data_IF_956256208636
#
_entry.id   IF_956256208636
#
_cell.length_a   1.000
_cell.length_b   1.000
_cell.length_c   1.000
_cell.angle_alpha   90.00
_cell.angle_beta   90.00
_cell.angle_gamma   90.00
#
_symmetry.space_group_name_H-M   'P 1'
#
loop_
_entity.id
_entity.type
_entity.pdbx_description
1 polymer ?
#
# COMPACT_ATOMS: atom_id res chain seq x y z
N UNK A 1 62.21 -21.93 24.00
CA UNK A 1 61.46 -21.94 22.42
C UNK A 1 61.39 -20.43 21.44
N UNK A 2 61.97 -20.36 21.07
CA UNK A 2 62.05 -18.83 20.00
C UNK A 2 60.73 -18.93 18.91
N UNK A 3 59.72 -17.93 19.84
CA UNK A 3 58.39 -17.87 18.65
C UNK A 3 58.94 -16.49 17.69
N UNK A 4 58.84 -17.35 16.43
CA UNK A 4 59.30 -16.18 15.16
C UNK A 4 58.31 -14.92 14.84
N UNK A 5 58.76 -13.88 15.17
CA UNK A 5 57.67 -13.02 14.80
C UNK A 5 56.94 -12.90 13.64
N UNK A 6 57.18 -13.28 12.86
CA UNK A 6 56.84 -13.55 11.26
C UNK A 6 55.40 -14.22 11.55
N UNK A 7 55.11 -14.95 12.50
CA UNK A 7 54.10 -15.54 12.20
C UNK A 7 52.74 -14.95 12.81
N UNK A 8 52.96 -14.21 13.87
CA UNK A 8 52.02 -13.38 14.61
C UNK A 8 51.68 -12.07 13.99
N UNK A 9 52.47 -11.73 12.65
CA UNK A 9 51.77 -10.44 12.20
C UNK A 9 50.98 -10.90 11.18
N UNK A 10 51.57 -12.32 10.23
CA UNK A 10 50.89 -12.68 9.55
C UNK A 10 49.11 -12.92 9.83
N UNK A 11 48.99 -13.59 11.02
CA UNK A 11 47.77 -13.79 11.72
C UNK A 11 46.77 -12.92 12.08
N UNK A 12 47.82 -11.61 12.42
CA UNK A 12 46.86 -9.73 12.83
C UNK A 12 46.84 -9.42 11.17
N UNK A 13 47.23 -9.59 10.19
CA UNK A 13 46.53 -9.20 8.52
C UNK A 13 45.88 -10.17 8.30
N UNK A 14 45.62 -11.31 8.42
CA UNK A 14 44.93 -12.02 7.77
C UNK A 14 43.36 -11.62 8.82
N UNK A 15 43.32 -11.46 10.42
CA UNK A 15 42.45 -10.89 11.21
C UNK A 15 41.76 -9.89 10.54
N UNK A 16 42.06 -8.91 9.82
CA UNK A 16 42.22 -7.87 9.87
C UNK A 16 41.56 -7.55 8.20
N UNK A 17 41.70 -8.87 7.25
CA UNK A 17 41.59 -8.95 6.30
C UNK A 17 39.62 -9.52 6.35
N UNK A 18 39.63 -10.07 7.09
CA UNK A 18 38.52 -10.90 7.73
C UNK A 18 37.41 -9.93 8.33
N UNK A 19 37.59 -8.85 9.16
CA UNK A 19 36.60 -7.49 9.71
C UNK A 19 36.33 -6.72 8.53
N UNK A 20 37.23 -6.67 7.88
CA UNK A 20 37.27 -5.84 6.20
C UNK A 20 35.86 -6.13 5.45
N UNK A 21 35.68 -7.44 5.47
CA UNK A 21 34.18 -8.18 4.96
C UNK A 21 32.98 -7.83 5.87
N UNK A 22 33.15 -6.92 6.60
CA UNK A 22 31.99 -6.14 6.81
C UNK A 22 31.15 -5.13 5.97
N UNK A 23 30.45 -5.79 4.97
CA UNK A 23 30.06 -4.92 3.86
C UNK A 23 28.84 -4.23 5.51
N UNK A 24 28.77 -3.07 4.66
CA UNK A 24 27.74 -2.00 5.32
C UNK A 24 26.50 -2.32 4.62
N UNK A 25 25.93 -3.28 5.10
CA UNK A 25 24.32 -3.68 4.35
C UNK A 25 23.98 -2.48 5.22
N UNK A 26 23.98 -1.65 4.03
CA UNK A 26 22.89 0.03 4.67
C UNK A 26 21.63 -0.87 4.70
N UNK A 27 20.73 -0.54 5.63
CA UNK A 27 19.56 -0.93 5.49
C UNK A 27 19.24 0.30 5.04
N UNK A 28 18.22 0.22 3.93
CA UNK A 28 17.41 0.86 3.42
C UNK A 28 16.56 1.64 4.17
N UNK A 29 16.97 2.95 4.22
CA UNK A 29 16.14 3.99 5.30
C UNK A 29 14.65 3.30 4.79
N UNK A 30 13.85 2.89 6.11
CA UNK A 30 12.45 2.53 5.53
C UNK A 30 11.90 3.40 4.94
N UNK A 31 11.38 3.15 3.76
CA UNK A 31 10.61 4.18 2.93
C UNK A 31 8.87 4.36 3.32
N UNK A 32 8.59 5.23 3.94
CA UNK A 32 7.58 5.49 4.09
C UNK A 32 6.45 5.77 2.84
N UNK A 33 5.32 4.73 3.12
CA UNK A 33 4.85 4.53 1.50
C UNK A 33 3.65 5.33 1.71
N UNK A 34 3.15 5.43 2.61
CA UNK A 34 1.73 6.36 3.05
C UNK A 34 1.82 7.74 2.37
N UNK A 35 2.86 8.20 2.54
CA UNK A 35 3.10 9.47 1.62
C UNK A 35 2.69 9.45 0.63
N UNK A 36 2.83 8.32 0.00
CA UNK A 36 2.11 8.24 -1.66
C UNK A 36 0.25 8.44 -1.73
N UNK A 37 -0.27 8.45 -0.97
CA UNK A 37 -1.74 8.50 -0.33
C UNK A 37 -2.00 9.34 0.65
N UNK A 38 -1.68 10.68 1.24
CA UNK A 38 -2.13 11.76 2.35
C UNK A 38 -3.29 11.61 2.30
N UNK A 39 -3.45 11.34 4.08
CA UNK A 39 -4.52 10.67 4.63
C UNK A 39 -4.51 12.64 5.85
N UNK A 40 -5.32 13.80 4.98
CA UNK A 40 -5.29 14.86 5.53
C UNK A 40 -6.54 15.13 6.10
N UNK A 41 -7.06 15.20 7.33
CA UNK A 41 -8.70 15.70 7.35
C UNK A 41 -9.21 17.37 6.59
N UNK A 42 -10.29 17.44 6.01
CA UNK A 42 -10.46 18.12 5.27
C UNK A 42 -10.05 18.49 4.09
N UNK A 43 -8.85 17.32 3.40
CA UNK A 43 -7.89 17.89 2.22
C UNK A 43 -9.33 17.34 0.90
N UNK A 44 -8.94 17.74 0.11
CA UNK A 44 -10.20 17.76 -1.43
C UNK A 44 -9.31 17.38 -2.68
N UNK A 45 -9.61 16.50 -2.88
CA UNK A 45 -9.05 15.84 -4.24
C UNK A 45 -10.35 16.14 -5.28
N UNK A 46 -9.42 16.71 -5.92
CA UNK A 46 -10.38 16.99 -7.51
C UNK A 46 -9.70 16.13 -8.59
N UNK A 47 -11.01 15.12 -9.16
CA UNK A 47 -10.96 14.49 -10.28
C UNK A 47 -11.85 15.19 -11.28
N UNK A 48 -11.25 15.01 -12.63
CA UNK A 48 -11.97 15.11 -14.07
C UNK A 48 -12.23 14.08 -14.34
N UNK A 49 -13.58 14.69 -15.07
CA UNK A 49 -14.77 13.89 -15.37
C UNK A 49 -16.07 13.67 -14.47
N UNK A 50 -16.79 12.05 -14.53
CA UNK A 50 -17.95 12.22 -13.57
C UNK A 50 -17.72 11.76 -12.06
N UNK A 51 -16.65 11.68 -11.92
CA UNK A 51 -15.90 12.15 -10.63
C UNK A 51 -15.87 13.19 -10.11
N UNK A 52 -16.30 14.08 -9.11
CA UNK A 52 -16.29 15.56 -9.69
C UNK A 52 -15.12 15.83 -8.72
N UNK A 53 -15.22 15.64 -6.60
CA UNK A 53 -14.44 15.30 -6.17
C UNK A 53 -14.43 14.46 -4.92
N UNK A 54 -13.21 14.21 -3.97
CA UNK A 54 -13.79 13.51 -2.82
C UNK A 54 -13.51 14.55 -1.55
N UNK A 55 -13.96 14.52 -0.27
CA UNK A 55 -13.42 15.27 0.56
C UNK A 55 -12.93 13.91 1.97
N UNK A 56 -11.78 14.24 2.19
CA UNK A 56 -11.45 13.48 3.31
C UNK A 56 -11.56 13.75 5.03
N UNK A 57 -12.35 13.00 5.75
CA UNK A 57 -12.46 12.95 6.93
C UNK A 57 -11.87 12.18 7.89
N UNK A 58 -11.53 12.53 9.26
CA UNK A 58 -10.80 11.42 10.18
C UNK A 58 -11.79 11.25 10.93
N UNK A 59 -11.90 10.00 11.27
CA UNK A 59 -12.53 9.63 12.61
C UNK A 59 -12.42 8.88 13.37
N UNK A 60 -11.83 7.92 14.04
CA UNK A 60 -11.07 7.58 15.30
C UNK A 60 -10.17 6.27 14.61
N UNK A 61 -8.69 6.68 15.24
CA UNK A 61 -7.68 5.80 15.23
C UNK A 61 -7.26 5.21 13.74
N UNK A 62 -6.20 6.09 13.26
CA UNK A 62 -5.98 6.46 11.73
C UNK A 62 -7.12 6.07 11.02
N UNK A 63 -8.16 5.35 11.20
CA UNK A 63 -9.38 5.67 10.00
C UNK A 63 -9.80 7.18 9.33
N UNK A 64 -9.62 7.16 8.17
CA UNK A 64 -10.11 8.42 7.69
C UNK A 64 -11.06 7.60 6.65
N UNK A 65 -12.31 8.54 6.24
CA UNK A 65 -13.67 8.27 5.03
C UNK A 65 -12.69 9.51 4.35
N UNK A 66 -13.12 8.52 2.75
CA UNK A 66 -12.84 10.24 1.65
C UNK A 66 -14.83 9.49 0.87
N UNK A 67 -15.11 10.71 1.06
CA UNK A 67 -16.79 10.78 0.40
C UNK A 67 -16.37 11.52 -1.02
N UNK A 68 -17.02 10.56 -1.95
CA UNK A 68 -16.97 11.09 -3.10
C UNK A 68 -18.30 11.87 -3.47
N UNK A 69 -18.27 12.89 -4.47
CA UNK A 69 -18.80 13.52 -4.83
C UNK A 69 -18.93 13.03 -6.57
N UNK A 70 -20.16 13.33 -6.81
CA UNK A 70 -19.98 14.13 -8.42
C UNK A 70 -20.12 15.57 -8.73
N UNK A 71 -20.35 15.78 -10.22
CA UNK A 71 -19.71 17.15 -10.82
C UNK A 71 -21.03 18.02 -10.35
N UNK A 72 -22.33 17.55 -9.75
CA UNK A 72 -23.48 18.62 -9.55
C UNK A 72 -23.81 18.53 -7.77
N UNK A 73 -22.28 18.12 -7.25
CA UNK A 73 -21.83 17.84 -5.48
C UNK A 73 -23.26 16.66 -4.68
N UNK A 74 -23.50 16.12 -5.49
CA UNK A 74 -24.49 14.74 -4.60
C UNK A 74 -23.40 13.53 -4.43
N UNK A 75 -23.43 13.08 -3.04
CA UNK A 75 -22.69 12.31 -2.58
C UNK A 75 -22.68 11.06 -3.64
N UNK A 76 -22.05 10.22 -4.49
CA UNK A 76 -21.88 8.95 -4.61
C UNK A 76 -21.63 7.53 -4.06
N UNK A 77 -20.35 7.64 -3.21
CA UNK A 77 -20.55 7.12 -2.37
C UNK A 77 -19.33 7.05 -1.24
N UNK A 78 -18.79 6.07 -0.53
CA UNK A 78 -17.85 6.69 0.53
C UNK A 78 -16.61 5.10 -0.14
N UNK A 79 -15.48 5.48 0.70
CA UNK A 79 -13.96 4.24 1.31
C UNK A 79 -14.09 4.72 2.45
N UNK A 80 -13.50 3.69 3.11
CA UNK A 80 -12.38 3.82 4.44
C UNK A 80 -11.32 3.51 4.13
N UNK A 81 -10.13 4.52 4.40
CA UNK A 81 -9.01 4.26 4.45
C UNK A 81 -8.88 4.04 6.22
N UNK A 82 -7.09 2.82 6.52
CA UNK A 82 -6.85 2.94 7.47
C UNK A 82 -5.17 3.01 6.98
N UNK A 83 -4.68 4.03 7.91
CA UNK A 83 -3.50 4.52 8.01
C UNK A 83 -2.15 3.88 9.09
N UNK A 84 -1.23 3.20 7.80
CA UNK A 84 -0.70 2.39 9.15
C UNK A 84 0.76 3.10 9.20
N UNK A 85 1.68 2.96 9.92
CA UNK A 85 3.32 3.50 10.23
C UNK A 85 4.14 3.60 8.83
N UNK A 86 3.77 2.91 8.04
CA UNK A 86 4.12 2.27 6.39
C UNK A 86 3.31 2.37 5.32
N UNK A 87 2.25 2.51 5.34
CA UNK A 87 0.97 2.51 3.97
C UNK A 87 -0.32 2.77 4.44
N UNK A 88 -1.01 2.95 3.46
CA UNK A 88 -2.69 2.85 3.65
C UNK A 88 -3.39 1.56 3.11
N UNK A 89 -3.74 1.46 3.91
CA UNK A 89 -5.28 0.39 3.22
C UNK A 89 -6.46 0.46 3.19
N UNK A 90 -6.89 -0.18 2.04
CA UNK A 90 -8.61 0.17 1.60
C UNK A 90 -9.22 -0.61 2.83
N UNK A 91 -10.07 -0.09 3.41
CA UNK A 91 -10.80 -0.71 4.60
C UNK A 91 -12.18 -1.45 4.25
N UNK A 92 -13.14 -0.03 3.89
CA UNK A 92 -14.43 -0.24 2.82
C UNK A 92 -14.93 0.54 1.79
N UNK A 93 -15.86 -0.13 0.99
CA UNK A 93 -16.60 0.83 0.09
C UNK A 93 -17.88 0.51 -0.26
N UNK A 94 -18.09 1.77 0.11
CA UNK A 94 -19.75 1.87 0.48
C UNK A 94 -20.52 3.09 -1.07
N UNK A 95 -21.59 2.32 -1.99
CA UNK A 95 -22.40 3.08 -2.77
C UNK A 95 -23.16 4.04 -2.41
N UNK A 96 -23.81 4.75 -2.38
CA UNK A 96 -24.79 5.13 -1.91
C UNK A 96 -26.00 4.91 -2.44
N UNK A 97 -26.05 4.39 -4.03
CA UNK A 97 -27.22 4.26 -4.65
C UNK A 97 -27.97 2.68 -4.69
N UNK A 98 -27.65 1.90 -3.29
CA UNK A 98 -28.05 1.22 -2.52
C UNK A 98 -28.00 -0.65 -3.83
N UNK A 99 -27.73 0.07 -5.15
CA UNK A 99 -27.64 -1.17 -6.16
C UNK A 99 -26.44 -2.19 -5.42
N UNK A 100 -25.61 -1.68 -5.01
CA UNK A 100 -24.23 -2.74 -4.33
C UNK A 100 -24.14 -2.81 -3.20
N UNK A 101 -24.11 -4.10 -2.30
CA UNK A 101 -23.77 -4.26 -1.47
C UNK A 101 -22.62 -3.22 -0.97
N UNK A 102 -22.43 -2.96 0.16
CA UNK A 102 -20.93 -2.56 1.25
C UNK A 102 -20.16 -3.80 0.79
N UNK A 103 -18.56 -3.40 0.55
CA UNK A 103 -17.46 -4.47 0.65
C UNK A 103 -16.91 -3.85 1.87
N UNK A 104 -15.92 -4.67 2.77
CA UNK A 104 -15.15 -4.83 3.86
C UNK A 104 -14.30 -5.85 3.81
N UNK A 105 -13.16 -5.11 3.70
CA UNK A 105 -11.78 -5.80 3.54
C UNK A 105 -10.85 -6.17 5.20
N UNK A 106 -10.73 -7.61 5.30
CA UNK A 106 -10.01 -7.72 6.21
C UNK A 106 -8.94 -8.97 6.13
N UNK A 107 -7.43 -8.50 6.30
CA UNK A 107 -7.25 -7.40 6.61
C UNK A 107 -7.67 -6.49 5.50
N UNK A 108 -7.20 -4.72 5.65
CA UNK A 108 -7.65 -3.86 4.53
C UNK A 108 -6.19 -3.92 3.20
N UNK A 109 -6.81 -4.05 2.62
CA UNK A 109 -6.17 -4.51 1.13
C UNK A 109 -4.92 -3.01 0.84
N UNK A 110 -3.54 -3.33 0.80
CA UNK A 110 -2.69 -2.05 0.42
C UNK A 110 -2.91 -1.40 -0.79
N UNK A 111 -3.05 0.19 -0.81
CA UNK A 111 -2.62 0.80 -1.93
C UNK A 111 -1.81 1.64 -2.12
N UNK A 112 -0.89 1.87 -1.51
CA UNK A 112 0.20 2.59 -1.83
C UNK A 112 1.17 0.96 -2.11
N UNK A 113 2.52 2.00 -2.61
CA UNK A 113 3.50 1.00 -3.13
C UNK A 113 3.59 0.42 -1.43
N UNK A 114 4.41 -0.96 -2.13
CA UNK A 114 5.20 -1.46 -0.55
C UNK A 114 6.64 -1.27 -1.55
N UNK A 115 7.08 -0.65 -2.47
CA UNK A 115 8.11 -0.92 -3.19
C UNK A 115 8.48 -0.13 -4.39
N UNK A 116 9.54 0.37 -5.01
CA UNK A 116 9.81 1.22 -6.10
C UNK A 116 10.28 0.46 -7.25
N UNK A 117 10.52 -0.68 -7.14
CA UNK A 117 11.09 -1.76 -8.47
C UNK A 117 9.94 -1.88 -9.14
N UNK A 118 10.10 -1.54 -10.38
CA UNK A 118 9.29 -1.63 -11.90
C UNK A 118 9.43 -3.38 -11.93
N UNK A 119 8.48 -4.04 -11.83
CA UNK A 119 7.88 -5.29 -12.03
C UNK A 119 8.02 -6.00 -10.39
N UNK A 120 7.98 -5.31 -9.53
CA UNK A 120 7.51 -5.89 -8.37
C UNK A 120 6.30 -6.31 -8.14
N UNK A 121 5.96 -6.86 -7.55
CA UNK A 121 4.32 -7.88 -7.26
C UNK A 121 4.46 -8.59 -5.71
N UNK A 122 3.16 -7.62 -5.56
CA UNK A 122 2.61 -8.02 -4.02
C UNK A 122 1.38 -8.73 -4.15
N UNK A 123 1.48 -9.95 -3.64
CA UNK A 123 0.20 -11.07 -3.70
C UNK A 123 -0.47 -10.65 -2.07
N UNK A 124 -1.60 -10.88 -2.08
CA UNK A 124 -1.98 -10.03 -0.41
C UNK A 124 -3.55 -10.76 -0.77
N UNK A 125 -3.79 -11.51 0.47
CA UNK A 125 -5.14 -12.11 0.70
C UNK A 125 -5.70 -11.16 1.49
N UNK A 126 -7.49 -10.84 1.44
CA UNK A 126 -8.28 -10.44 2.73
C UNK A 126 -9.71 -11.33 2.19
N UNK A 127 -10.36 -11.54 3.57
CA UNK A 127 -11.59 -11.58 3.42
C UNK A 127 -12.61 -10.42 2.92
N UNK A 128 -13.13 -10.48 1.80
CA UNK A 128 -13.93 -9.88 1.38
C UNK A 128 -15.45 -9.89 2.39
N UNK A 129 -15.95 -9.01 3.41
CA UNK A 129 -17.21 -9.65 3.97
C UNK A 129 -18.01 -8.20 3.32
N UNK A 130 -19.76 -8.87 3.15
CA UNK A 130 -20.62 -7.89 2.01
C UNK A 130 -21.73 -7.16 3.26
N UNK A 131 -21.99 -6.25 3.05
CA UNK A 131 -23.44 -6.13 4.00
C UNK A 131 -24.86 -6.64 4.02
N UNK A 132 -24.54 -7.46 2.84
CA UNK A 132 -25.83 -8.23 2.17
C UNK A 132 -25.85 -9.60 2.45
N UNK A 133 -25.23 -10.07 3.33
CA UNK A 133 -24.76 -11.55 3.99
C UNK A 133 -24.09 -11.51 4.79
N UNK A 134 -24.35 -12.30 6.06
CA UNK A 134 -24.47 -12.48 7.62
C UNK A 134 -22.83 -13.65 7.37
N UNK A 135 -23.06 -14.21 5.99
CA UNK A 135 -22.51 -15.41 6.03
C UNK A 135 -21.17 -15.74 5.09
N UNK A 136 -21.14 -14.72 3.96
CA UNK A 136 -20.58 -14.70 3.02
C UNK A 136 -19.07 -13.67 3.28
N UNK A 137 -17.86 -14.76 3.80
CA UNK A 137 -16.60 -14.46 3.84
C UNK A 137 -16.23 -14.94 2.40
N UNK A 138 -15.91 -13.93 1.72
CA UNK A 138 -15.29 -14.55 0.03
C UNK A 138 -13.62 -13.98 0.42
N UNK A 139 -13.10 -15.26 0.37
CA UNK A 139 -11.55 -14.74 0.42
C UNK A 139 -11.07 -14.21 -0.97
N UNK A 140 -10.68 -13.06 -0.90
CA UNK A 140 -10.35 -12.40 -2.08
C UNK A 140 -8.91 -12.35 -1.96
N UNK A 141 -7.87 -12.35 -3.40
CA UNK A 141 -6.88 -12.10 -3.74
C UNK A 141 -6.51 -10.81 -4.05
N UNK A 142 -5.95 -9.52 -3.92
CA UNK A 142 -5.48 -8.94 -4.29
C UNK A 142 -3.80 -9.11 -4.92
N UNK A 143 -4.32 -9.23 -6.19
CA UNK A 143 -2.11 -9.25 -6.99
C UNK A 143 -1.72 -7.74 -7.31
N UNK A 144 -0.92 -6.87 -6.50
CA UNK A 144 -0.70 -5.82 -6.75
C UNK A 144 0.72 -5.50 -7.91
N UNK A 145 1.22 -5.38 -8.60
CA UNK A 145 2.02 -4.94 -10.16
C UNK A 145 2.43 -3.63 -10.10
N UNK A 146 4.05 -3.00 -9.61
CA UNK A 146 4.42 -1.78 -10.23
C UNK A 146 4.65 -1.86 -11.52
N UNK A 147 3.98 -1.02 -12.35
CA UNK A 147 4.08 -0.81 -13.67
C UNK A 147 5.26 0.15 -14.11
N UNK A 148 4.91 0.99 -13.59
CA UNK A 148 5.83 2.17 -13.89
C UNK A 148 6.07 3.10 -12.65
N UNK A 149 7.30 3.85 -12.60
CA UNK A 149 7.58 5.12 -11.45
C UNK A 149 8.02 6.46 -12.89
N UNK A 150 7.23 6.86 -12.73
CA UNK A 150 7.79 8.36 -13.69
C UNK A 150 6.82 9.74 -13.04
N UNK A 151 7.32 10.62 -13.64
CA UNK A 151 6.84 11.86 -13.38
C UNK A 151 5.10 12.20 -14.06
N UNK A 152 4.01 12.76 -13.52
CA UNK A 152 2.75 13.15 -13.90
C UNK A 152 2.82 14.27 -13.91
N UNK A 153 1.77 15.04 -15.06
CA UNK A 153 1.56 15.86 -14.75
C UNK A 153 0.19 16.67 -15.13
N UNK A 154 -0.30 17.14 -13.89
CA UNK A 154 -2.08 17.76 -13.78
C UNK A 154 -2.76 18.89 -13.70
N UNK A 155 -3.94 19.57 -14.22
CA UNK A 155 -3.59 20.65 -13.79
C UNK A 155 -3.51 21.63 -12.41
N UNK A 156 -3.19 20.16 -11.25
CA UNK A 156 -3.18 20.49 -10.12
C UNK A 156 -1.72 20.98 -9.70
N UNK A 157 -0.42 20.40 -10.92
CA UNK A 157 0.85 20.74 -10.51
C UNK A 157 1.46 19.20 -11.16
N UNK A 158 2.80 19.49 -11.43
CA UNK A 158 3.28 18.25 -11.51
C UNK A 158 4.00 17.25 -10.61
N UNK A 159 4.25 16.13 -10.46
CA UNK A 159 4.70 15.00 -9.30
C UNK A 159 5.96 14.91 -10.22
N UNK A 160 6.86 14.57 -9.28
CA UNK A 160 8.26 13.77 -10.21
C UNK A 160 8.61 12.41 -9.63
N UNK A 161 7.95 11.96 -8.97
CA UNK A 161 7.50 10.20 -8.03
C UNK A 161 6.06 9.98 -7.99
N UNK A 162 5.63 9.33 -9.42
CA UNK A 162 4.25 8.86 -9.24
C UNK A 162 4.64 7.50 -9.39
N UNK A 163 4.42 6.47 -9.01
CA UNK A 163 4.56 4.97 -8.87
C UNK A 163 2.89 4.72 -9.39
N UNK A 164 3.09 3.86 -10.42
CA UNK A 164 1.48 3.23 -11.44
C UNK A 164 1.63 2.15 -10.56
N UNK A 165 0.63 1.23 -10.22
CA UNK A 165 0.31 0.40 -9.93
C UNK A 165 -1.18 -0.14 -10.27
N UNK A 166 -0.96 -1.77 -10.59
CA UNK A 166 -1.55 -2.55 -11.29
C UNK A 166 -2.95 -3.30 -10.20
N UNK A 167 -3.62 -2.82 -10.08
CA UNK A 167 -4.26 -3.78 -9.14
C UNK A 167 -5.21 -4.89 -9.37
N UNK A 168 -5.45 -5.95 -9.68
CA UNK A 168 -6.21 -7.06 -10.05
C UNK A 168 -6.69 -7.96 -8.54
N UNK A 169 -8.11 -8.18 -9.12
CA UNK A 169 -8.68 -9.08 -7.96
C UNK A 169 -9.16 -10.23 -8.44
N UNK A 170 -8.92 -11.47 -7.81
CA UNK A 170 -9.50 -12.85 -7.93
C UNK A 170 -10.42 -13.32 -6.57
N UNK A 171 -11.14 -13.82 -7.10
CA UNK A 171 -12.31 -14.18 -5.82
C UNK A 171 -11.72 -16.09 -5.91
N UNK A 172 -11.23 -16.47 -4.59
CA UNK A 172 -10.92 -17.78 -4.55
C UNK A 172 -11.81 -18.51 -3.77
N UNK A 173 -13.08 -19.09 -4.67
CA UNK A 173 -13.39 -20.02 -4.26
C UNK A 173 -13.31 -21.29 -3.61
N UNK A 174 -13.38 -21.29 -2.06
CA UNK A 174 -13.49 -22.81 -1.73
C UNK A 174 -14.50 -23.82 -2.18
N UNK A 175 -14.39 -24.35 -3.34
CA UNK A 175 -15.24 -25.75 -3.59
C UNK A 175 -15.03 -26.18 -1.68
N UNK A 176 -16.19 -26.19 -1.49
CA UNK A 176 -16.76 -27.38 0.03
C UNK A 176 -16.52 -28.55 -0.85
N UNK A 177 -15.68 -29.11 -0.96
CA UNK A 177 -15.96 -30.76 -1.49
C UNK A 177 -17.16 -31.43 -0.49
N UNK A 178 -18.29 -31.97 -1.14
CA UNK A 178 -19.77 -31.92 -0.73
C UNK A 178 -19.51 -33.50 -0.44
#
# INVERSE_FOLDING_TARGET
MRIRPTATLILFFSLLLILSCIQKAERPARTDFSRYFPLVDGAIYQYSGPLGKAVVSSQINDLFTFTYFDSAGNITGWNDFVRTDHSVGWKSTVSRGGNLPALFFEPPIPITPWSLTVGDTLLFSAAEIRSDSLNSHLRTQAELEIIATEPVTTPAGGFQDCVEIRLSFKSLYSRQEQ
#
